data_IF_880306027236
#
_entry.id   IF_880306027236
#
_cell.length_a   1.000
_cell.length_b   1.000
_cell.length_c   1.000
_cell.angle_alpha   90.00
_cell.angle_beta   90.00
_cell.angle_gamma   90.00
#
_symmetry.space_group_name_H-M   'P 1'
#
loop_
_entity.id
_entity.type
_entity.pdbx_description
1 polymer ?
#
# COMPACT_ATOMS: atom_id res chain seq x y z
N UNK A 1 23.33 -3.32 10.57
CA UNK A 1 22.87 -2.48 9.69
C UNK A 1 22.70 -1.09 9.65
N UNK A 2 23.19 0.04 8.46
CA UNK A 2 23.27 1.39 8.61
C UNK A 2 21.85 1.96 8.33
N UNK A 3 21.44 2.98 9.23
CA UNK A 3 19.92 3.53 9.37
C UNK A 3 19.89 3.51 7.87
N UNK A 4 20.95 4.15 7.41
CA UNK A 4 20.86 4.84 5.64
C UNK A 4 20.15 3.85 4.99
N UNK A 5 19.86 2.61 5.66
CA UNK A 5 19.67 1.99 4.43
C UNK A 5 18.23 1.25 4.34
N UNK A 6 17.48 2.33 5.79
CA UNK A 6 15.61 2.21 6.08
C UNK A 6 15.02 2.83 5.29
N UNK A 7 15.78 4.11 4.52
CA UNK A 7 14.81 5.20 3.66
C UNK A 7 13.79 6.21 4.83
N UNK A 8 12.64 5.87 4.33
CA UNK A 8 12.05 6.74 5.14
C UNK A 8 10.86 5.67 5.84
N UNK A 9 11.50 5.38 7.00
CA UNK A 9 11.01 4.45 8.18
C UNK A 9 10.64 5.93 8.84
N UNK A 10 9.51 5.98 9.58
CA UNK A 10 8.62 7.34 9.69
C UNK A 10 8.00 7.32 11.64
N UNK A 11 8.89 6.00 12.06
CA UNK A 11 9.25 6.39 13.55
C UNK A 11 10.14 5.31 14.25
N UNK A 12 10.83 5.95 15.24
CA UNK A 12 11.96 5.10 15.98
C UNK A 12 11.14 4.00 16.36
N UNK A 13 10.33 3.80 16.58
CA UNK A 13 9.19 2.58 17.10
C UNK A 13 9.14 1.46 16.46
N UNK A 14 9.15 1.87 14.81
CA UNK A 14 8.97 0.90 13.88
C UNK A 14 10.17 0.36 13.60
N UNK A 15 11.11 1.28 13.63
CA UNK A 15 12.87 0.94 13.72
C UNK A 15 13.40 -0.07 14.96
N UNK A 16 12.63 0.47 15.98
CA UNK A 16 13.72 -0.46 17.12
C UNK A 16 12.39 -1.89 16.78
N UNK A 17 11.25 -2.36 16.36
CA UNK A 17 10.47 -2.92 16.07
C UNK A 17 11.52 -4.12 15.05
N UNK A 18 11.81 -3.82 13.94
CA UNK A 18 12.49 -4.14 13.10
C UNK A 18 13.43 -5.09 13.34
N UNK A 19 14.10 -5.13 14.46
CA UNK A 19 15.43 -5.43 14.92
C UNK A 19 15.00 -6.56 16.23
N UNK A 20 13.68 -6.32 16.64
CA UNK A 20 13.20 -7.79 17.16
C UNK A 20 12.90 -9.01 16.47
N UNK A 21 12.50 -9.03 15.19
CA UNK A 21 12.11 -9.94 14.04
C UNK A 21 13.42 -10.96 13.68
N UNK A 22 13.12 -11.83 13.45
CA UNK A 22 14.35 -12.61 13.23
C UNK A 22 14.59 -12.60 11.76
N UNK A 23 13.36 -12.70 11.09
CA UNK A 23 13.74 -11.82 9.41
C UNK A 23 13.12 -10.61 9.39
N UNK A 24 13.75 -9.71 9.48
CA UNK A 24 13.03 -8.58 9.65
C UNK A 24 13.57 -8.11 7.92
N UNK A 25 12.42 -6.86 7.99
CA UNK A 25 12.55 -6.46 6.41
C UNK A 25 13.98 -5.77 6.13
N UNK A 26 14.00 -6.62 4.72
CA UNK A 26 15.63 -6.13 4.32
C UNK A 26 15.54 -4.94 2.66
N UNK A 27 16.31 -3.91 2.74
CA UNK A 27 16.26 -2.99 1.73
C UNK A 27 17.16 -3.64 0.90
N UNK A 28 17.84 -4.82 0.90
CA UNK A 28 18.79 -4.91 0.04
C UNK A 28 18.51 -6.12 -0.44
N UNK A 29 16.92 -7.14 -0.29
CA UNK A 29 16.55 -8.26 -0.62
C UNK A 29 15.70 -8.00 -1.78
N UNK A 30 15.29 -8.93 -2.73
CA UNK A 30 14.53 -8.56 -3.73
C UNK A 30 12.98 -7.94 -3.01
N UNK A 31 11.85 -7.19 -3.61
CA UNK A 31 10.54 -6.95 -2.93
C UNK A 31 9.74 -6.59 -3.60
N UNK A 32 8.56 -7.02 -3.52
CA UNK A 32 7.38 -6.53 -4.59
C UNK A 32 6.52 -4.77 -4.19
N UNK A 33 6.59 -4.33 -5.10
CA UNK A 33 6.06 -3.17 -5.06
C UNK A 33 4.69 -3.53 -5.24
N UNK A 34 3.73 -2.57 -3.98
CA UNK A 34 2.38 -2.50 -4.62
C UNK A 34 1.88 -0.62 -4.22
N UNK A 35 1.60 -0.22 -5.30
CA UNK A 35 1.08 0.95 -5.56
C UNK A 35 0.02 1.46 -5.98
N UNK A 36 -0.56 2.34 -4.44
CA UNK A 36 -2.13 2.57 -4.45
C UNK A 36 -2.24 3.78 -4.28
N UNK A 37 -3.72 4.16 -4.11
CA UNK A 37 -4.50 5.36 -3.34
C UNK A 37 -4.76 4.81 -2.00
N UNK A 38 -5.14 3.63 -1.65
CA UNK A 38 -5.87 2.65 -0.44
C UNK A 38 -6.60 3.52 -0.12
N UNK A 39 -7.97 3.68 -0.48
CA UNK A 39 -9.01 4.40 -0.04
C UNK A 39 -10.74 4.08 0.12
N UNK A 40 -10.73 3.11 1.16
CA UNK A 40 -9.36 2.31 2.43
C UNK A 40 -9.12 1.42 1.69
N UNK A 41 -7.71 1.01 2.36
CA UNK A 41 -7.65 -0.38 2.44
C UNK A 41 -8.79 -1.62 2.87
N UNK A 42 -8.68 -2.48 2.33
CA UNK A 42 -10.24 -3.19 2.33
C UNK A 42 -9.51 -4.96 2.21
N UNK A 43 -10.31 -5.69 1.95
CA UNK A 43 -9.81 -7.12 1.80
C UNK A 43 -9.40 -7.65 1.00
N UNK A 44 -9.83 -7.20 -0.44
CA UNK A 44 -9.31 -7.25 -1.47
C UNK A 44 -7.89 -7.27 -1.74
N UNK A 45 -7.76 -5.90 -1.28
CA UNK A 45 -6.07 -5.47 -0.77
C UNK A 45 -5.26 -6.15 0.06
N UNK A 46 -5.75 -6.81 0.92
CA UNK A 46 -4.94 -7.71 1.78
C UNK A 46 -4.95 -9.17 0.71
N UNK A 47 -5.80 -9.18 0.46
CA UNK A 47 -5.34 -10.64 -0.78
C UNK A 47 -4.45 -10.40 -1.48
N UNK A 48 -4.63 -9.12 -2.28
CA UNK A 48 -3.39 -9.01 -3.26
C UNK A 48 -2.02 -8.68 -3.05
N UNK A 49 -1.87 -8.04 -1.56
CA UNK A 49 -0.91 -8.16 -0.76
C UNK A 49 -0.26 -9.61 -0.50
N UNK A 50 -1.45 -10.59 0.04
CA UNK A 50 -0.59 -12.41 0.46
C UNK A 50 -0.33 -13.10 -1.13
N UNK A 51 -0.66 -12.69 -2.41
CA UNK A 51 -0.20 -13.29 -3.53
C UNK A 51 1.12 -12.05 -3.75
N UNK A 52 1.23 -10.81 -3.78
CA UNK A 52 2.71 -10.26 -4.33
C UNK A 52 3.66 -10.73 -3.46
N UNK A 53 3.28 -11.31 -1.93
CA UNK A 53 4.45 -11.61 -0.87
C UNK A 53 4.45 -13.04 -1.17
N UNK A 54 3.75 -13.91 -1.77
CA UNK A 54 4.71 -15.04 -2.71
C UNK A 54 5.92 -14.82 -3.47
N UNK A 55 5.96 -13.81 -4.18
CA UNK A 55 6.65 -13.53 -5.19
C UNK A 55 8.36 -13.22 -4.51
N UNK A 56 8.35 -12.62 -3.67
CA UNK A 56 9.52 -12.42 -3.00
C UNK A 56 9.62 -12.53 -1.46
N UNK A 57 8.65 -13.00 -1.01
CA UNK A 57 8.58 -12.68 1.11
C UNK A 57 8.67 -11.54 1.33
N UNK A 58 8.58 -10.12 0.68
CA UNK A 58 8.42 -8.89 1.19
C UNK A 58 8.24 -8.12 0.25
N UNK A 59 7.05 -7.13 0.86
CA UNK A 59 6.32 -6.27 -0.05
C UNK A 59 6.53 -4.98 0.65
N UNK A 60 6.91 -3.73 -0.43
CA UNK A 60 6.77 -2.47 0.00
C UNK A 60 5.64 -1.61 -0.54
N UNK A 61 4.45 -1.25 0.34
CA UNK A 61 3.51 -0.88 0.27
C UNK A 61 3.53 0.62 0.23
N UNK A 62 3.26 1.37 -0.89
CA UNK A 62 3.89 2.84 -1.74
C UNK A 62 2.10 3.50 -1.92
N UNK A 63 1.98 4.61 -0.84
CA UNK A 63 1.17 5.29 -0.28
C UNK A 63 1.13 6.26 -1.43
N UNK A 64 0.14 6.65 -2.12
CA UNK A 64 0.37 7.59 -3.34
C UNK A 64 -0.72 8.96 -2.60
N UNK A 65 0.07 10.40 -2.42
CA UNK A 65 -0.68 11.43 -2.38
C UNK A 65 -1.34 11.87 -3.23
N UNK A 66 -2.74 12.17 -2.55
CA UNK A 66 -3.92 12.38 -3.43
C UNK A 66 -4.69 13.11 -2.33
N UNK A 67 -4.30 13.10 -1.15
CA UNK A 67 -5.70 13.84 -0.53
C UNK A 67 -5.68 15.61 -0.65
N UNK A 68 -6.96 16.04 -0.98
CA UNK A 68 -6.70 17.55 -0.68
C UNK A 68 -6.77 17.76 -2.30
N UNK A 69 -6.37 16.83 -3.32
CA UNK A 69 -6.65 17.28 -4.63
C UNK A 69 -8.31 17.47 -5.09
N UNK A 70 -8.11 18.53 -5.91
CA UNK A 70 -9.38 18.67 -6.86
C UNK A 70 -9.41 18.26 -8.36
N UNK A 71 -10.22 17.61 -9.03
CA UNK A 71 -10.19 17.47 -9.78
C UNK A 71 -9.44 16.23 -10.34
N UNK A 72 -8.54 16.12 -11.61
CA UNK A 72 -8.11 15.01 -11.53
C UNK A 72 -6.56 14.64 -11.26
N UNK A 73 -6.97 13.29 -10.54
CA UNK A 73 -5.69 13.07 -9.79
C UNK A 73 -4.11 12.66 -10.93
N UNK A 74 -4.64 12.34 -12.17
CA UNK A 74 -4.30 11.76 -12.57
C UNK A 74 -4.18 9.98 -12.91
N UNK A 75 -3.29 9.34 -13.50
CA UNK A 75 -3.22 8.12 -13.92
C UNK A 75 -4.76 7.94 -15.09
N UNK A 76 -5.01 8.33 -15.78
CA UNK A 76 -6.16 8.70 -17.09
C UNK A 76 -7.29 8.68 -16.26
N UNK A 77 -7.76 9.01 -15.20
CA UNK A 77 -8.91 8.94 -14.71
C UNK A 77 -9.44 9.85 -13.97
N UNK A 78 -10.15 10.74 -13.88
CA UNK A 78 -11.13 11.51 -13.13
C UNK A 78 -11.30 11.39 -11.35
N UNK A 79 -10.65 11.83 -10.77
CA UNK A 79 -10.41 11.85 -9.53
C UNK A 79 -10.30 12.52 -8.40
N UNK A 80 -11.87 12.90 -7.57
CA UNK A 80 -11.95 14.04 -7.44
C UNK A 80 -11.50 13.74 -5.58
N UNK A 81 -11.86 14.87 -4.84
CA UNK A 81 -11.33 14.88 -3.34
C UNK A 81 -12.57 13.60 -2.51
N UNK A 82 -13.97 13.73 -3.31
CA UNK A 82 -14.66 12.51 -2.74
C UNK A 82 -14.48 11.16 -3.26
N UNK A 83 -13.75 10.65 -3.82
CA UNK A 83 -12.94 9.32 -4.20
C UNK A 83 -11.66 9.15 -2.79
N UNK A 84 -10.97 10.35 -2.40
CA UNK A 84 -9.67 10.34 -1.82
C UNK A 84 -10.17 11.25 -0.34
N UNK A 85 -11.01 10.32 0.55
CA UNK A 85 -11.62 11.43 1.79
C UNK A 85 -10.51 11.08 2.71
N UNK A 86 -9.60 9.64 2.48
CA UNK A 86 -8.49 9.94 3.91
C UNK A 86 -7.30 10.39 3.57
N UNK A 87 -6.65 11.22 4.66
CA UNK A 87 -5.38 11.51 5.27
C UNK A 87 -4.32 10.51 4.84
N UNK A 88 -3.24 10.70 4.64
CA UNK A 88 -1.96 9.93 5.04
C UNK A 88 -2.18 8.82 6.45
N UNK A 89 -2.43 9.57 7.72
CA UNK A 89 -2.03 9.23 8.42
C UNK A 89 -3.31 7.99 8.49
N UNK A 90 -4.67 8.55 8.19
CA UNK A 90 -5.69 7.11 8.38
C UNK A 90 -5.71 6.16 6.90
N UNK A 91 -4.91 6.76 5.96
CA UNK A 91 -5.05 5.37 5.14
C UNK A 91 -3.52 4.94 5.28
N UNK A 92 -2.52 5.02 5.90
CA UNK A 92 -1.41 4.22 7.00
C UNK A 92 -2.02 3.15 7.98
N UNK A 93 -2.62 4.14 8.72
CA UNK A 93 -3.64 2.77 9.76
C UNK A 93 -4.31 1.77 9.50
N UNK A 94 -5.27 2.31 8.18
CA UNK A 94 -5.93 1.09 7.73
C UNK A 94 -5.26 0.39 7.00
N UNK A 95 -4.02 0.45 7.05
CA UNK A 95 -3.01 -0.59 6.00
C UNK A 95 -2.49 -1.65 7.11
N UNK A 96 -1.93 -0.96 8.22
CA UNK A 96 -1.51 -1.51 9.60
C UNK A 96 -2.58 -2.29 10.38
N UNK A 97 -4.05 -1.74 10.17
CA UNK A 97 -4.94 -3.02 10.70
C UNK A 97 -5.29 -3.82 10.08
N UNK A 98 -5.81 -3.77 8.77
CA UNK A 98 -6.01 -4.36 7.86
C UNK A 98 -5.07 -5.90 7.66
N UNK A 99 -3.34 -5.39 7.06
CA UNK A 99 -2.22 -6.28 7.58
C UNK A 99 -2.24 -6.90 8.88
N UNK A 100 -2.82 -6.64 9.91
CA UNK A 100 -2.40 -7.01 11.58
C UNK A 100 -3.45 -8.08 11.60
N UNK A 101 -4.80 -7.52 11.30
CA UNK A 101 -5.68 -8.78 11.75
C UNK A 101 -5.61 -9.65 10.70
N UNK A 102 -4.70 -9.43 9.64
CA UNK A 102 -4.45 -10.97 8.51
C UNK A 102 -3.27 -11.98 9.48
N UNK A 103 -1.97 -11.04 10.48
CA UNK A 103 -1.08 -11.54 11.17
C UNK A 103 -0.12 -11.02 10.88
N UNK A 104 -0.05 -10.19 9.69
CA UNK A 104 1.64 -9.75 9.28
C UNK A 104 1.23 -8.41 10.16
N UNK A 105 3.05 -7.63 9.89
CA UNK A 105 3.41 -6.53 10.89
C UNK A 105 4.41 -5.70 9.81
N UNK A 106 4.53 -4.98 9.79
CA UNK A 106 5.56 -3.70 9.62
C UNK A 106 6.63 -3.65 10.06
N UNK A 107 7.45 -3.88 8.88
CA UNK A 107 9.30 -4.19 9.56
C UNK A 107 9.68 -5.28 9.11
N UNK A 108 8.61 -6.51 8.69
CA UNK A 108 8.38 -8.08 8.72
C UNK A 108 8.79 -8.66 7.56
N UNK A 109 7.22 -8.45 7.41
CA UNK A 109 6.52 -8.60 5.79
C UNK A 109 5.95 -7.73 4.70
N UNK A 110 6.55 -6.50 5.56
CA UNK A 110 5.99 -5.35 4.71
C UNK A 110 6.81 -4.08 5.23
N UNK A 111 6.74 -2.74 4.69
CA UNK A 111 6.97 -1.43 4.89
C UNK A 111 6.06 -0.71 4.11
N UNK A 112 5.56 0.42 5.03
CA UNK A 112 4.77 1.46 4.24
C UNK A 112 5.75 2.90 3.96
N UNK A 113 5.62 3.28 2.59
CA UNK A 113 6.05 4.36 1.92
C UNK A 113 5.43 5.45 1.25
N UNK A 114 5.26 6.22 2.15
CA UNK A 114 4.73 7.56 1.63
C UNK A 114 4.72 8.11 -0.07
N UNK A 115 4.94 7.67 -0.94
CA UNK A 115 4.86 8.34 -2.33
C UNK A 115 4.45 9.85 -2.95
N UNK A 116 5.48 10.47 -3.89
CA UNK A 116 4.05 11.59 -4.72
C UNK A 116 3.31 10.95 -5.22
N UNK A 117 2.09 11.95 -5.57
CA UNK A 117 1.31 11.53 -6.95
C UNK A 117 1.56 10.83 -8.33
N UNK A 118 2.11 9.44 -7.62
CA UNK A 118 2.51 8.65 -8.86
C UNK A 118 1.92 8.19 -10.25
N UNK A 119 2.02 8.72 -11.52
CA UNK A 119 1.07 7.76 -12.46
C UNK A 119 1.65 7.35 -13.52
N UNK A 120 3.23 7.08 -13.67
CA UNK A 120 3.69 6.49 -14.58
C UNK A 120 5.22 5.57 -13.81
N UNK A 121 5.36 4.53 -14.98
CA UNK A 121 6.68 4.12 -14.42
C UNK A 121 7.39 4.08 -15.34
N UNK A 122 8.38 4.51 -15.84
CA UNK A 122 9.13 4.80 -16.93
C UNK A 122 10.39 3.99 -16.84
N UNK A 123 10.97 3.21 -17.58
CA UNK A 123 12.21 2.20 -17.59
C UNK A 123 13.08 2.73 -18.94
N UNK A 124 14.22 2.56 -18.92
CA UNK A 124 15.12 2.52 -20.17
C UNK A 124 15.38 1.22 -20.39
N UNK A 125 15.39 0.01 -19.69
CA UNK A 125 15.50 -1.31 -20.45
C UNK A 125 14.66 -2.40 -19.47
N UNK A 126 14.44 -3.23 -20.10
CA UNK A 126 13.82 -4.42 -19.13
C UNK A 126 14.70 -5.16 -19.29
N UNK A 127 15.56 -4.89 -17.42
CA UNK A 127 16.70 -5.34 -16.82
C UNK A 127 16.22 -6.44 -15.68
N UNK A 128 14.90 -7.02 -15.56
CA UNK A 128 14.61 -8.24 -14.98
C UNK A 128 13.36 -7.72 -14.17
N UNK A 129 12.65 -6.70 -14.11
CA UNK A 129 11.94 -5.78 -13.85
C UNK A 129 10.42 -6.45 -14.70
N UNK A 130 9.85 -6.98 -13.21
CA UNK A 130 8.21 -7.68 -13.52
C UNK A 130 7.20 -7.14 -13.77
N UNK A 131 6.27 -6.83 -13.95
CA UNK A 131 4.99 -6.17 -13.62
C UNK A 131 4.02 -7.26 -13.75
N UNK A 132 3.27 -7.80 -13.01
CA UNK A 132 2.29 -9.15 -12.46
C UNK A 132 1.10 -8.50 -12.00
N UNK A 133 0.23 -8.93 -13.03
CA UNK A 133 -1.48 -8.75 -12.74
C UNK A 133 -1.74 -10.17 -12.26
N UNK A 134 -2.73 -10.05 -10.64
CA UNK A 134 -2.47 -10.71 -10.07
C UNK A 134 -4.36 -11.19 -10.22
N UNK A 135 -4.66 -12.35 -11.08
CA UNK A 135 -5.86 -12.74 -10.78
C UNK A 135 -6.83 -13.58 -9.24
N UNK A 136 -7.33 -12.62 -8.77
CA UNK A 136 -7.81 -12.81 -7.24
C UNK A 136 -8.77 -13.48 -7.11
N UNK A 137 -9.84 -13.88 -8.08
CA UNK A 137 -10.82 -14.55 -8.21
C UNK A 137 -12.38 -13.61 -8.18
N UNK A 138 -13.35 -14.03 -9.00
CA UNK A 138 -14.63 -12.90 -8.75
C UNK A 138 -14.69 -12.58 -7.53
N UNK A 139 -15.17 -13.36 -6.20
CA UNK A 139 -15.61 -12.67 -5.24
C UNK A 139 -14.99 -11.63 -4.70
N UNK A 140 -13.40 -11.87 -5.07
CA UNK A 140 -12.53 -10.68 -4.45
C UNK A 140 -12.44 -8.91 -5.68
N UNK A 141 -12.64 -9.42 -6.44
CA UNK A 141 -12.63 -8.08 -7.64
C UNK A 141 -14.47 -7.29 -7.12
N UNK A 142 -15.25 -7.77 -6.61
CA UNK A 142 -16.37 -7.35 -6.66
C UNK A 142 -16.11 -6.75 -5.03
N UNK A 143 -14.69 -6.80 -4.09
CA UNK A 143 -14.88 -5.74 -3.06
C UNK A 143 -14.14 -4.25 -3.86
N UNK A 144 -15.02 -3.16 -3.66
CA UNK A 144 -14.78 -2.08 -3.91
C UNK A 144 -14.79 -1.51 -3.31
N UNK A 145 -13.46 -0.44 -2.96
CA UNK A 145 -13.34 1.56 -2.61
C UNK A 145 -14.70 2.07 -2.60
N UNK A 146 -15.24 2.23 -3.46
CA UNK A 146 -15.78 2.72 -4.12
C UNK A 146 -17.26 2.63 -3.07
N UNK A 147 -17.66 1.27 -3.32
CA UNK A 147 -18.95 0.64 -2.59
C UNK A 147 -18.46 0.82 -0.89
N UNK A 148 -17.08 0.98 -0.62
CA UNK A 148 -17.04 0.77 0.59
C UNK A 148 -16.91 2.57 1.12
N UNK A 149 -16.93 3.69 0.37
CA UNK A 149 -17.20 4.61 0.51
C UNK A 149 -18.58 5.21 0.60
N UNK A 150 -19.50 4.57 -0.38
CA UNK A 150 -20.57 4.52 -0.23
C UNK A 150 -21.39 4.54 0.54
N UNK A 151 -21.32 3.03 1.13
CA UNK A 151 -21.70 2.52 2.37
C UNK A 151 -20.98 3.30 3.79
N UNK A 152 -19.92 4.02 3.58
CA UNK A 152 -19.52 4.57 5.05
C UNK A 152 -20.34 5.86 5.26
N UNK A 153 -20.71 7.17 3.87
CA UNK A 153 -21.78 7.81 3.80
C UNK A 153 -22.64 7.45 4.31
N UNK A 154 -23.39 6.07 3.69
CA UNK A 154 -25.04 6.28 4.07
C UNK A 154 -24.67 6.39 5.61
N UNK A 155 -23.89 5.51 6.20
CA UNK A 155 -23.71 5.06 7.63
C UNK A 155 -23.31 6.33 8.37
N UNK A 156 -22.91 7.95 7.81
CA UNK A 156 -22.55 8.38 8.59
C UNK A 156 -21.05 8.39 9.31
N UNK A 157 -20.00 7.97 8.78
CA UNK A 157 -18.52 7.77 8.84
C UNK A 157 -17.69 8.58 7.95
N UNK A 158 -18.33 8.85 6.89
CA UNK A 158 -17.72 9.85 6.04
C UNK A 158 -18.52 11.31 5.84
#
# INVERSE_FOLDING_TARGET
>A
MDMKDFGTITSSLELSKMFEYENPFDFKKPTVQMLGRWQPWHDGHTKLFEKALTLTGQVVIMVREVYGIEGDAGAGRTVAQTDNPFGEIAVIDGIKKGLGDAGYEEGREYMIMAVPNIVDISYGRGVGYTFTEHDLGKDVHEISATKIRAKMREEGKL
#
